data_IF_825390992008
#
_entry.id   IF_825390992008
#
_cell.length_a   1.000
_cell.length_b   1.000
_cell.length_c   1.000
_cell.angle_alpha   90.00
_cell.angle_beta   90.00
_cell.angle_gamma   90.00
#
_symmetry.space_group_name_H-M   'P 1'
#
loop_
_entity.id
_entity.type
_entity.pdbx_description
1 polymer ?
#
# COMPACT_ATOMS: atom_id res chain seq x y z
N UNK A 1 14.70 -15.58 9.74
CA UNK A 1 15.80 -14.88 8.73
C UNK A 1 15.78 -13.07 9.20
N UNK A 2 17.49 -12.82 9.24
CA UNK A 2 17.35 -11.78 10.03
C UNK A 2 18.22 -11.07 8.94
N UNK A 3 17.65 -10.38 8.81
CA UNK A 3 18.16 -8.89 7.55
C UNK A 3 19.43 -8.18 7.94
N UNK A 4 20.52 -8.16 7.83
CA UNK A 4 21.95 -7.03 8.76
C UNK A 4 21.27 -5.40 8.95
N UNK A 5 20.36 -5.01 7.24
CA UNK A 5 19.70 -4.23 7.98
C UNK A 5 18.85 -4.28 6.90
N UNK A 6 17.66 -3.07 6.93
CA UNK A 6 16.84 -2.89 5.32
C UNK A 6 17.29 -1.77 4.98
N UNK A 7 17.22 -2.00 3.64
CA UNK A 7 17.36 -0.76 2.34
C UNK A 7 17.29 0.76 2.89
N UNK A 8 18.27 1.66 2.81
CA UNK A 8 18.03 2.50 3.39
C UNK A 8 17.04 4.07 2.46
N UNK A 9 16.06 3.71 2.85
CA UNK A 9 14.89 4.70 1.89
C UNK A 9 15.01 6.12 1.94
N UNK A 10 15.56 6.65 0.96
CA UNK A 10 15.74 8.12 0.74
C UNK A 10 15.01 9.03 0.70
N UNK A 11 13.58 8.27 0.00
CA UNK A 11 12.77 9.01 -0.63
C UNK A 11 11.35 9.73 0.33
N UNK A 12 11.68 11.15 -0.17
CA UNK A 12 10.81 12.33 0.40
C UNK A 12 9.86 12.16 -0.43
N UNK A 13 8.70 12.48 -0.14
CA UNK A 13 7.33 11.92 -1.01
C UNK A 13 7.24 13.40 -1.34
N UNK A 14 7.14 13.88 -3.03
CA UNK A 14 6.92 15.02 -3.75
C UNK A 14 5.05 15.45 -4.10
N UNK A 15 4.50 14.64 -3.21
CA UNK A 15 3.56 15.63 -3.55
C UNK A 15 3.09 16.53 -1.49
N UNK A 16 2.06 17.22 -1.77
CA UNK A 16 2.11 18.03 -0.76
C UNK A 16 0.93 16.83 0.30
N UNK A 17 1.54 16.31 1.09
CA UNK A 17 1.06 15.48 2.32
C UNK A 17 0.74 16.23 3.83
N UNK A 18 -0.34 16.29 4.69
CA UNK A 18 -1.06 16.66 5.30
C UNK A 18 -0.40 15.58 6.33
N UNK A 19 -0.69 15.52 8.02
CA UNK A 19 -0.25 14.97 8.95
C UNK A 19 -1.04 13.93 8.67
N UNK A 20 -2.85 14.10 8.09
CA UNK A 20 -3.83 12.93 8.80
C UNK A 20 -3.06 12.08 7.44
N UNK A 21 -2.50 12.42 6.07
CA UNK A 21 -2.16 11.66 5.14
C UNK A 21 -0.88 10.86 5.46
N UNK A 22 -0.35 11.03 6.18
CA UNK A 22 0.93 10.74 6.96
C UNK A 22 0.53 9.42 8.05
N UNK A 23 -1.12 9.15 8.28
CA UNK A 23 -1.29 8.09 9.48
C UNK A 23 -0.80 6.82 9.10
N UNK A 24 -0.15 6.43 10.30
CA UNK A 24 0.27 5.17 10.56
C UNK A 24 -0.48 4.20 11.42
N UNK A 25 -0.84 2.74 10.84
CA UNK A 25 -1.82 1.93 11.47
C UNK A 25 -1.11 1.83 12.34
N UNK A 26 -1.42 0.91 13.49
CA UNK A 26 -0.47 0.23 15.17
C UNK A 26 0.14 -1.00 14.34
N UNK A 27 1.36 -0.95 14.44
CA UNK A 27 2.11 -2.54 14.26
C UNK A 27 1.57 -3.62 15.10
N UNK A 28 1.38 -4.62 14.10
CA UNK A 28 1.14 -5.80 14.17
C UNK A 28 1.77 -6.34 15.45
N UNK A 29 0.98 -6.47 16.93
CA UNK A 29 1.54 -7.87 17.93
C UNK A 29 0.39 -8.41 17.59
N UNK A 30 1.53 -9.79 18.12
CA UNK A 30 1.11 -10.85 18.10
C UNK A 30 0.39 -11.79 17.04
N UNK A 31 -0.16 -12.94 16.87
CA UNK A 31 -0.34 -13.62 16.02
C UNK A 31 -2.20 -13.41 15.71
N UNK A 32 -2.33 -13.23 14.32
CA UNK A 32 -3.66 -12.49 13.43
C UNK A 32 -3.73 -14.31 12.69
N UNK A 33 -5.40 -14.23 12.98
CA UNK A 33 -5.92 -15.34 11.72
C UNK A 33 -6.70 -14.76 10.62
N UNK A 34 -6.69 -14.28 9.54
CA UNK A 34 -7.47 -14.02 8.49
C UNK A 34 -7.80 -14.81 7.57
N UNK A 35 -9.02 -14.70 6.79
CA UNK A 35 -8.79 -15.14 5.89
C UNK A 35 -8.17 -14.64 4.77
N UNK A 36 -7.27 -13.66 4.28
CA UNK A 36 -6.25 -13.01 3.00
C UNK A 36 -5.34 -12.23 3.99
N UNK A 37 -4.37 -12.34 3.98
CA UNK A 37 -3.11 -11.64 4.57
C UNK A 37 -2.34 -11.04 2.85
N UNK A 38 -2.48 -9.47 2.99
CA UNK A 38 -2.10 -8.72 1.93
C UNK A 38 -0.62 -8.04 2.51
N UNK A 39 0.51 -8.00 1.54
CA UNK A 39 1.39 -7.32 2.08
C UNK A 39 1.53 -6.54 0.99
N UNK A 40 1.90 -4.97 1.44
CA UNK A 40 2.00 -4.01 1.27
C UNK A 40 0.51 -3.07 0.66
N UNK A 41 0.43 -1.97 0.74
CA UNK A 41 -0.52 -0.99 1.06
C UNK A 41 -0.13 -0.32 -0.28
N UNK A 42 0.28 -0.23 -1.17
CA UNK A 42 0.17 0.29 -2.15
C UNK A 42 -1.09 -0.02 -3.29
N UNK A 43 -0.97 0.72 -4.65
CA UNK A 43 -2.56 0.37 -5.46
C UNK A 43 -2.89 -0.85 -5.69
N UNK A 44 -1.53 -1.89 -5.60
CA UNK A 44 -1.98 -3.38 -6.20
C UNK A 44 -2.77 -3.98 -4.88
N UNK A 45 -2.17 -3.73 -3.96
CA UNK A 45 -2.73 -4.58 -2.34
C UNK A 45 -3.86 -3.93 -1.94
N UNK A 46 -4.31 -2.17 -1.75
CA UNK A 46 -5.71 -1.90 -1.66
C UNK A 46 -6.36 -2.54 -2.53
N UNK A 47 -6.15 -2.24 -3.86
CA UNK A 47 -7.36 -2.68 -5.00
C UNK A 47 -7.58 -3.92 -4.84
N UNK A 48 -6.71 -5.04 -4.23
CA UNK A 48 -6.96 -6.57 -3.94
C UNK A 48 -7.87 -6.46 -2.77
N UNK A 49 -7.75 -6.06 -1.66
CA UNK A 49 -8.22 -5.74 -0.43
C UNK A 49 -9.77 -5.52 -0.92
N UNK A 50 -9.58 -4.59 -1.26
CA UNK A 50 -11.05 -3.57 -1.92
C UNK A 50 -12.09 -4.68 -2.95
N UNK A 51 -11.43 -5.15 -3.62
CA UNK A 51 -12.25 -6.27 -4.37
C UNK A 51 -12.83 -7.43 -3.86
N UNK A 52 -12.00 -7.65 -2.72
CA UNK A 52 -12.08 -8.93 -1.44
C UNK A 52 -13.37 -8.32 -1.06
N UNK A 53 -13.30 -7.06 0.13
CA UNK A 53 -14.35 -7.09 0.55
C UNK A 53 -15.25 -7.05 0.01
N UNK A 54 -15.68 -6.56 -1.42
CA UNK A 54 -16.78 -6.04 -2.08
C UNK A 54 -17.36 -7.43 -2.85
N UNK A 55 -16.57 -8.20 -2.66
CA UNK A 55 -17.31 -9.56 -2.58
C UNK A 55 -17.80 -10.20 -2.22
N UNK A 56 -17.00 -10.18 -0.39
CA UNK A 56 -17.35 -10.55 0.37
C UNK A 56 -17.75 -9.71 1.57
N UNK A 57 -18.28 -9.36 1.99
CA UNK A 57 -18.30 -8.13 3.11
C UNK A 57 -17.69 -8.92 4.58
N UNK A 58 -17.64 -10.10 4.84
CA UNK A 58 -17.50 -10.94 5.57
C UNK A 58 -16.01 -11.39 6.05
N UNK A 59 -14.73 -11.41 4.92
CA UNK A 59 -13.82 -12.09 4.84
C UNK A 59 -13.26 -11.07 5.64
N UNK A 60 -12.56 -11.76 6.52
CA UNK A 60 -11.29 -10.77 7.59
C UNK A 60 -10.17 -11.13 6.81
N UNK A 61 -9.87 -9.98 6.40
CA UNK A 61 -9.11 -9.06 5.17
C UNK A 61 -7.73 -8.48 5.83
N UNK A 62 -6.51 -8.59 6.03
CA UNK A 62 -5.46 -8.29 6.83
C UNK A 62 -4.56 -7.41 5.76
N UNK A 63 -4.30 -6.35 5.59
CA UNK A 63 -3.14 -5.63 5.04
C UNK A 63 -2.18 -5.07 5.93
N UNK A 64 -1.13 -5.63 5.45
CA UNK A 64 -0.09 -5.32 6.32
C UNK A 64 1.51 -4.24 5.46
N UNK A 65 1.52 -3.14 5.91
CA UNK A 65 2.72 -2.37 5.31
C UNK A 65 3.96 -2.53 6.43
N UNK A 66 5.33 -2.07 6.00
CA UNK A 66 6.45 -1.49 7.19
C UNK A 66 6.25 0.00 6.66
N UNK A 67 6.12 0.77 6.16
CA UNK A 67 5.45 2.20 6.44
C UNK A 67 4.28 2.35 6.47
N UNK A 68 3.81 3.72 5.53
CA UNK A 68 2.55 3.62 5.35
C UNK A 68 2.25 3.80 4.10
N UNK A 69 1.11 3.53 3.72
CA UNK A 69 0.39 4.43 2.09
C UNK A 69 0.58 5.04 1.33
N UNK A 70 0.94 6.38 1.83
CA UNK A 70 1.53 7.35 1.03
C UNK A 70 3.62 7.44 1.12
N UNK A 71 3.59 6.19 1.58
CA UNK A 71 4.99 6.16 1.44
C UNK A 71 5.50 5.38 0.25
N UNK A 72 5.04 4.67 -0.49
CA UNK A 72 5.23 3.60 -1.35
C UNK A 72 5.33 4.58 -2.84
N UNK A 73 6.26 3.42 -3.65
CA UNK A 73 6.10 3.82 -4.89
C UNK A 73 4.97 4.44 -5.58
N UNK A 74 3.36 3.78 -5.50
CA UNK A 74 2.13 4.41 -5.50
C UNK A 74 2.09 5.70 -5.13
N UNK A 75 2.16 6.18 -3.88
CA UNK A 75 2.20 7.32 -3.48
C UNK A 75 3.63 8.46 -4.25
N UNK A 76 4.44 8.27 -4.93
CA UNK A 76 5.14 8.62 -5.47
C UNK A 76 4.81 8.71 -7.09
N UNK A 77 3.80 8.51 -7.39
CA UNK A 77 3.42 8.30 -9.34
C UNK A 77 3.33 9.94 -8.99
N UNK A 78 3.90 10.09 -10.81
CA UNK A 78 3.65 11.62 -11.19
C UNK A 78 2.01 12.50 -11.66
N UNK A 79 1.11 11.30 -11.22
CA UNK A 79 -0.42 11.47 -11.45
C UNK A 79 -1.09 10.63 -12.33
N UNK A 80 -0.42 10.33 -13.55
CA UNK A 80 -1.02 9.98 -14.62
C UNK A 80 -0.79 8.27 -14.64
N UNK A 81 -2.43 7.51 -15.03
CA UNK A 81 -2.60 6.62 -15.20
C UNK A 81 -3.15 6.76 -16.74
N UNK A 82 -2.49 6.02 -17.47
CA UNK A 82 -2.68 5.62 -18.88
C UNK A 82 -3.41 4.05 -19.47
N UNK A 83 -3.88 4.05 -19.69
CA UNK A 83 -4.81 3.03 -20.02
C UNK A 83 -4.73 2.40 -21.76
N UNK A 84 -4.74 4.00 -22.50
CA UNK A 84 -4.53 3.50 -23.94
C UNK A 84 -3.34 4.58 -24.50
N UNK A 85 -2.60 3.94 -25.41
CA UNK A 85 -1.44 4.46 -25.90
C UNK A 85 -2.13 6.07 -26.82
N UNK A 86 -1.38 6.86 -26.47
CA UNK A 86 -2.16 8.10 -27.91
C UNK A 86 -1.46 7.58 -28.79
N UNK A 87 -1.99 6.96 -30.22
CA UNK A 87 -1.69 7.30 -31.17
C UNK A 87 -1.26 8.63 -31.68
N UNK A 88 -0.19 9.21 -31.52
CA UNK A 88 0.57 10.65 -32.28
C UNK A 88 0.98 9.79 -33.72
N UNK A 89 0.27 10.17 -34.39
CA UNK A 89 0.50 9.52 -35.97
C UNK A 89 1.71 9.43 -36.39
#
# INVERSE_FOLDING_TARGET
MRFASVPFNQNQVGWPLNEEDLYRQPSLSGDIKADWVIIGSGYAGVSFARRLASLNPQLNIVLIDAECAATSSSARNSGFIIVLPHNIG
#
